data_IF_434165978939
#
_entry.id   IF_434165978939
#
_cell.length_a   1.000
_cell.length_b   1.000
_cell.length_c   1.000
_cell.angle_alpha   90.00
_cell.angle_beta   90.00
_cell.angle_gamma   90.00
#
_symmetry.space_group_name_H-M   'P 1'
#
loop_
_entity.id
_entity.type
_entity.pdbx_description
1 polymer ?
#
# COMPACT_ATOMS: atom_id res chain seq x y z
N UNK A 1 -17.70 -19.25 -0.52
CA UNK A 1 -16.23 -18.51 -0.26
C UNK A 1 -16.37 -17.43 1.14
N UNK A 2 -15.24 -17.89 1.55
CA UNK A 2 -15.13 -16.90 2.97
C UNK A 2 -13.64 -15.92 2.36
N UNK A 3 -13.91 -14.54 2.52
CA UNK A 3 -13.49 -13.15 2.07
C UNK A 3 -12.37 -13.07 3.43
N UNK A 4 -11.18 -12.90 3.76
CA UNK A 4 -10.75 -12.17 4.51
C UNK A 4 -10.50 -10.59 4.13
N UNK A 5 -11.36 -9.42 4.25
CA UNK A 5 -11.80 -8.08 3.56
C UNK A 5 -10.16 -7.42 4.48
N UNK A 6 -9.14 -7.95 5.39
CA UNK A 6 -8.57 -6.79 5.76
C UNK A 6 -7.36 -7.41 6.16
N UNK A 7 -6.53 -7.80 5.33
CA UNK A 7 -4.58 -8.49 5.72
C UNK A 7 -3.41 -7.44 4.90
N UNK A 8 -2.66 -7.77 5.68
CA UNK A 8 -1.25 -6.79 5.55
C UNK A 8 0.18 -7.54 5.20
N UNK A 9 0.56 -7.61 4.54
CA UNK A 9 1.93 -8.04 4.20
C UNK A 9 3.20 -7.80 5.17
N UNK A 10 2.81 -8.62 6.01
CA UNK A 10 3.72 -8.06 7.65
C UNK A 10 5.13 -9.15 7.73
N UNK A 11 5.00 -9.98 6.61
CA UNK A 11 6.12 -11.06 6.34
C UNK A 11 7.48 -10.33 4.97
N UNK A 12 7.15 -9.72 4.28
CA UNK A 12 7.44 -8.87 3.31
C UNK A 12 8.72 -9.53 3.25
N UNK A 13 9.34 -9.29 2.28
CA UNK A 13 11.08 -9.94 2.01
C UNK A 13 11.61 -8.53 2.63
N UNK A 14 13.09 -9.33 3.40
CA UNK A 14 13.98 -8.35 3.40
C UNK A 14 14.29 -7.17 2.87
N UNK A 15 14.60 -7.38 1.86
CA UNK A 15 15.00 -6.47 0.14
C UNK A 15 14.43 -5.45 0.22
N UNK A 16 12.84 -5.57 0.26
CA UNK A 16 12.18 -4.39 0.90
C UNK A 16 12.32 -3.56 1.91
N UNK A 17 12.72 -4.18 2.97
CA UNK A 17 13.12 -3.40 4.07
C UNK A 17 14.68 -2.50 3.97
N UNK A 18 15.60 -3.42 3.28
CA UNK A 18 16.70 -2.94 3.18
C UNK A 18 16.67 -1.39 2.06
N UNK A 19 15.68 -1.85 0.76
CA UNK A 19 15.56 -0.62 -0.07
C UNK A 19 14.85 0.70 0.85
N UNK A 20 14.04 0.35 2.00
CA UNK A 20 13.51 1.57 2.92
C UNK A 20 14.69 2.12 3.69
N UNK A 21 15.77 1.10 4.30
CA UNK A 21 16.44 1.44 5.41
C UNK A 21 17.67 2.43 4.35
N UNK A 22 17.85 2.29 2.95
CA UNK A 22 18.55 3.30 2.11
C UNK A 22 17.79 4.39 1.56
N UNK A 23 16.44 4.10 1.65
CA UNK A 23 15.69 5.33 1.30
C UNK A 23 15.96 6.06 2.46
N UNK A 24 15.71 5.84 3.25
CA UNK A 24 15.50 6.95 4.72
C UNK A 24 17.13 7.22 4.63
N UNK A 25 18.31 7.15 4.72
CA UNK A 25 19.69 7.81 4.78
C UNK A 25 19.72 9.05 3.66
N UNK A 26 19.27 8.02 2.20
CA UNK A 26 19.10 8.96 1.09
C UNK A 26 18.15 9.90 0.84
N UNK A 27 17.10 10.01 1.96
CA UNK A 27 16.34 10.60 1.92
C UNK A 27 16.10 12.46 1.15
N UNK A 28 17.12 12.92 0.90
CA UNK A 28 17.66 14.25 0.13
C UNK A 28 17.26 14.06 -1.43
N UNK A 29 17.56 12.42 -1.81
CA UNK A 29 17.83 12.95 -3.22
C UNK A 29 17.19 10.83 -3.21
N UNK A 30 16.42 10.29 -2.52
CA UNK A 30 15.42 8.96 -3.23
C UNK A 30 15.66 8.61 -4.07
N UNK A 31 16.27 7.32 -3.98
CA UNK A 31 16.59 6.05 -4.99
C UNK A 31 15.24 5.62 -5.41
N UNK A 32 15.05 5.59 -6.80
CA UNK A 32 13.79 4.52 -7.21
C UNK A 32 13.95 3.10 -6.35
N UNK A 33 13.28 2.78 -6.28
CA UNK A 33 13.26 0.81 -5.94
C UNK A 33 13.72 0.30 -6.88
N UNK A 34 15.19 -0.60 -6.60
CA UNK A 34 15.10 -2.03 -7.44
C UNK A 34 15.40 -3.18 -6.55
N UNK A 35 14.23 -3.67 -6.12
CA UNK A 35 13.74 -4.95 -5.30
C UNK A 35 14.25 -5.61 -6.51
N UNK A 36 15.30 -6.59 -6.22
CA UNK A 36 15.55 -7.74 -6.52
C UNK A 36 15.04 -8.86 -5.69
N UNK A 37 14.03 -9.46 -5.68
CA UNK A 37 13.26 -10.74 -4.82
C UNK A 37 13.00 -11.95 -5.95
N UNK A 38 13.17 -13.13 -5.55
CA UNK A 38 12.68 -13.84 -6.34
C UNK A 38 11.36 -14.82 -6.59
N UNK A 39 10.72 -15.66 -7.17
CA UNK A 39 9.27 -15.83 -6.68
C UNK A 39 9.50 -17.03 -5.75
N UNK A 40 10.31 -17.41 -5.73
CA UNK A 40 10.89 -18.36 -4.84
C UNK A 40 11.14 -18.01 -3.52
N UNK A 41 11.23 -16.56 -2.91
CA UNK A 41 11.70 -15.70 -2.06
C UNK A 41 10.12 -15.50 -1.35
N UNK A 42 9.46 -14.95 -2.10
CA UNK A 42 7.54 -14.32 -2.11
C UNK A 42 6.91 -15.54 -1.55
N UNK A 43 7.29 -16.89 -2.29
CA UNK A 43 6.43 -17.97 -2.01
C UNK A 43 6.94 -18.36 -0.30
N UNK A 44 8.30 -18.56 0.19
CA UNK A 44 8.20 -18.33 1.26
C UNK A 44 8.05 -17.73 2.12
N UNK A 45 8.15 -16.44 1.58
CA UNK A 45 7.92 -15.12 2.84
C UNK A 45 6.36 -15.32 2.59
N UNK A 46 5.50 -15.79 2.25
CA UNK A 46 3.62 -16.53 2.35
C UNK A 46 3.09 -17.20 3.04
N UNK A 47 4.44 -18.32 3.28
CA UNK A 47 4.17 -19.97 3.56
C UNK A 47 3.55 -19.63 5.23
N UNK A 48 3.38 -18.76 5.80
CA UNK A 48 2.49 -18.16 7.31
C UNK A 48 1.36 -18.46 6.68
N UNK A 49 1.50 -17.38 5.65
CA UNK A 49 -0.48 -16.31 6.10
C UNK A 49 -1.04 -17.60 5.18
N UNK A 50 -0.19 -18.48 4.12
CA UNK A 50 -1.36 -19.36 3.76
C UNK A 50 -1.11 -20.79 4.15
N UNK A 51 -0.53 -20.86 5.26
CA UNK A 51 -0.76 -21.92 6.57
C UNK A 51 -1.90 -21.62 7.56
N UNK A 52 -2.18 -20.28 7.72
CA UNK A 52 -2.93 -19.62 8.17
C UNK A 52 -4.60 -19.55 7.50
N UNK A 53 -4.67 -19.28 6.34
CA UNK A 53 -5.53 -19.22 5.13
C UNK A 53 -6.29 -20.74 5.80
N UNK A 54 -5.48 -22.13 4.70
CA UNK A 54 -5.83 -23.37 5.05
C UNK A 54 -6.13 -23.82 6.20
N UNK A 55 -5.84 -23.47 7.72
CA UNK A 55 -6.26 -23.52 8.68
C UNK A 55 -7.44 -22.84 9.50
N UNK A 56 -7.96 -21.73 8.95
CA UNK A 56 -9.10 -20.56 9.15
C UNK A 56 -9.97 -20.97 8.33
N UNK A 57 -10.02 -21.83 7.28
CA UNK A 57 -10.93 -21.69 6.41
C UNK A 57 -10.99 -20.91 5.20
N UNK A 58 -10.32 -19.90 5.38
CA UNK A 58 -10.23 -18.62 4.40
C UNK A 58 -9.93 -19.06 2.73
N UNK A 59 -10.56 -18.62 2.04
CA UNK A 59 -11.01 -18.73 1.23
C UNK A 59 -9.61 -17.92 0.03
N UNK A 60 -9.59 -16.39 0.15
CA UNK A 60 -9.00 -15.36 -0.49
C UNK A 60 -9.44 -13.85 0.81
N UNK A 61 -8.32 -13.20 0.14
CA UNK A 61 -7.44 -12.08 1.14
C UNK A 61 -7.67 -10.78 0.61
N UNK A 62 -7.87 -9.88 0.92
CA UNK A 62 -7.70 -8.58 0.32
C UNK A 62 -6.34 -8.38 0.91
N UNK A 63 -5.74 -7.83 0.30
CA UNK A 63 -3.92 -8.23 0.80
C UNK A 63 -3.18 -7.11 -0.07
N UNK A 64 -2.94 -5.99 0.91
CA UNK A 64 -2.07 -4.97 0.91
C UNK A 64 -1.00 -4.54 1.25
N UNK A 65 -0.22 -3.98 1.21
CA UNK A 65 1.40 -3.33 2.54
C UNK A 65 0.90 -3.49 4.11
N UNK A 66 1.88 -3.84 4.64
CA UNK A 66 2.24 -3.35 5.71
C UNK A 66 1.58 -2.01 5.98
N UNK A 67 0.64 -1.64 7.10
CA UNK A 67 0.15 -0.50 8.06
C UNK A 67 1.12 0.40 8.80
N UNK A 68 1.57 -0.80 9.35
CA UNK A 68 2.69 -0.12 10.13
C UNK A 68 4.05 0.45 9.69
N UNK A 69 4.11 -0.04 8.38
CA UNK A 69 5.32 0.70 7.66
C UNK A 69 4.96 1.87 6.04
N UNK A 70 3.86 1.87 6.27
CA UNK A 70 3.19 2.84 5.10
C UNK A 70 3.72 4.34 5.38
N UNK A 71 4.47 4.81 6.53
CA UNK A 71 5.13 5.51 6.96
C UNK A 71 5.16 6.95 6.59
N UNK A 72 3.69 7.80 5.75
CA UNK A 72 3.48 8.93 5.11
C UNK A 72 3.77 10.33 5.64
N UNK A 73 3.55 10.20 7.30
CA UNK A 73 4.74 11.13 8.10
C UNK A 73 5.97 11.54 7.98
N UNK A 74 6.79 10.51 7.21
CA UNK A 74 8.21 10.55 6.96
C UNK A 74 8.52 10.70 5.96
N UNK A 75 9.73 11.82 5.35
CA UNK A 75 10.17 12.12 4.26
C UNK A 75 10.09 13.40 3.42
N UNK A 76 9.71 13.23 1.98
CA UNK A 76 9.54 14.24 1.48
C UNK A 76 8.25 13.60 0.61
N UNK A 77 7.12 13.96 -0.21
CA UNK A 77 6.32 13.41 -1.69
C UNK A 77 6.90 11.98 -2.15
N UNK A 78 7.99 12.98 -2.45
CA UNK A 78 8.82 11.89 -3.77
C UNK A 78 9.39 10.42 -2.54
N UNK A 79 9.65 10.61 -1.32
CA UNK A 79 10.00 9.36 -0.66
C UNK A 79 8.77 8.49 -0.36
N UNK A 80 7.63 9.44 -0.22
CA UNK A 80 6.40 8.66 -0.12
C UNK A 80 5.60 7.63 -1.17
N UNK A 81 6.18 8.55 -2.54
CA UNK A 81 5.99 8.16 -3.89
C UNK A 81 6.91 6.68 -3.94
N UNK A 82 8.16 6.38 -3.80
CA UNK A 82 8.93 5.82 -4.12
C UNK A 82 8.45 4.46 -3.22
N UNK A 83 8.20 4.69 -1.92
CA UNK A 83 8.21 3.99 -1.38
C UNK A 83 6.90 3.07 -1.28
N UNK A 84 5.61 3.96 -2.08
CA UNK A 84 4.44 3.25 -1.98
C UNK A 84 4.48 2.53 -4.16
N UNK A 85 5.13 3.08 -4.61
CA UNK A 85 5.34 1.92 -5.68
C UNK A 85 5.75 0.51 -5.58
N UNK A 86 7.03 0.61 -4.69
CA UNK A 86 7.61 -0.29 -4.56
C UNK A 86 6.71 -1.39 -3.52
N UNK A 87 5.94 -1.07 -2.48
CA UNK A 87 5.61 -1.65 -1.76
C UNK A 87 4.03 -2.44 -2.54
N UNK A 88 3.65 -1.24 -3.39
CA UNK A 88 2.43 -1.79 -4.37
C UNK A 88 3.15 -2.84 -5.23
N UNK A 89 4.07 -2.68 -5.85
CA UNK A 89 4.58 -3.28 -6.66
C UNK A 89 4.49 -4.99 -6.30
N UNK A 90 5.34 -4.95 -5.50
CA UNK A 90 5.45 -6.30 -4.23
C UNK A 90 4.03 -7.47 -4.03
N UNK A 91 2.91 -5.89 -3.86
CA UNK A 91 1.68 -6.77 -3.55
C UNK A 91 1.25 -7.45 -5.19
N UNK A 92 1.57 -6.80 -6.01
CA UNK A 92 1.34 -7.05 -7.08
C UNK A 92 2.04 -8.15 -7.88
N UNK A 93 3.14 -8.34 -7.64
CA UNK A 93 3.52 -9.87 -7.20
C UNK A 93 2.99 -11.26 -6.74
N UNK A 94 3.39 -10.77 -5.54
CA UNK A 94 1.91 -12.27 -5.12
C UNK A 94 0.77 -12.35 -4.81
N UNK A 95 0.28 -10.95 -5.95
CA UNK A 95 -1.26 -11.13 -6.51
C UNK A 95 -1.16 -12.20 -7.60
N UNK A 96 -0.09 -12.02 -8.13
CA UNK A 96 -0.06 -12.58 -9.53
C UNK A 96 0.18 -14.15 -9.32
N UNK A 97 1.32 -14.58 -8.45
CA UNK A 97 1.72 -15.63 -7.99
C UNK A 97 0.25 -16.52 -7.24
N UNK A 98 -0.43 -16.17 -6.71
CA UNK A 98 -2.20 -16.82 -6.30
C UNK A 98 -3.07 -15.70 -6.48
N UNK A 99 -3.37 -16.03 -7.64
CA UNK A 99 -4.28 -15.24 -8.10
C UNK A 99 -5.95 -15.89 -7.93
N UNK A 100 -6.44 -16.48 -7.71
CA UNK A 100 -7.33 -17.41 -6.86
C UNK A 100 -7.48 -16.68 -5.29
N UNK A 101 -6.44 -16.51 -4.29
CA UNK A 101 -6.04 -16.22 -3.27
C UNK A 101 -5.97 -15.10 -2.24
N UNK A 102 -5.53 -14.27 -3.73
CA UNK A 102 -5.29 -12.76 -3.35
C UNK A 102 -5.91 -11.45 -4.04
N UNK A 103 -6.51 -10.92 -3.40
CA UNK A 103 -7.42 -9.44 -4.29
C UNK A 103 -6.24 -8.54 -3.72
N UNK A 104 -5.90 -7.65 -4.33
CA UNK A 104 -4.43 -6.84 -4.06
C UNK A 104 -5.18 -5.62 -3.48
N UNK A 105 -5.01 -4.67 -2.41
CA UNK A 105 -5.30 -3.50 -1.96
C UNK A 105 -4.14 -2.66 -1.72
N UNK A 106 -4.30 -1.55 -2.17
CA UNK A 106 -2.97 -0.51 -2.60
C UNK A 106 -3.07 0.49 -1.51
N UNK A 107 -1.96 0.95 -0.89
CA UNK A 107 -1.40 1.84 -0.64
C UNK A 107 -1.65 3.28 -1.42
N UNK A 108 -1.93 4.54 -0.57
CA UNK A 108 -2.05 5.75 -1.81
C UNK A 108 -0.27 6.76 -1.25
N UNK A 109 0.63 7.25 -1.95
CA UNK A 109 1.80 8.21 -1.71
C UNK A 109 1.53 9.15 -0.56
N UNK A 110 0.21 9.33 0.30
CA UNK A 110 0.46 10.24 1.12
C UNK A 110 1.52 10.83 1.61
N UNK A 111 1.32 12.29 1.48
CA UNK A 111 2.30 13.18 2.39
C UNK A 111 2.17 14.21 3.38
N UNK A 112 2.21 14.75 3.91
CA UNK A 112 1.82 15.70 4.98
C UNK A 112 1.59 17.14 4.46
N UNK A 113 0.68 17.73 3.82
CA UNK A 113 0.73 18.95 3.06
C UNK A 113 0.27 18.89 1.94
N UNK A 114 0.58 17.42 1.62
CA UNK A 114 0.43 17.30 -0.30
C UNK A 114 -1.17 16.85 -0.12
N UNK A 115 -2.00 17.42 -1.36
CA UNK A 115 -3.43 17.02 -1.46
C UNK A 115 -3.86 15.33 -2.49
N UNK A 116 -4.40 15.18 -2.24
CA UNK A 116 -4.91 13.88 -3.07
C UNK A 116 -4.60 14.37 -4.74
N UNK A 117 -4.46 14.97 -5.26
CA UNK A 117 -4.17 15.33 -6.33
C UNK A 117 -3.02 14.52 -6.93
N UNK A 118 -2.30 14.61 -5.85
CA UNK A 118 -0.18 14.10 -6.14
C UNK A 118 -0.61 12.79 -6.45
N UNK A 119 -1.74 11.89 -6.15
CA UNK A 119 -1.40 10.04 -5.31
C UNK A 119 -2.75 9.64 -6.46
N UNK A 120 -3.61 9.76 -7.22
CA UNK A 120 -4.47 9.45 -7.64
C UNK A 120 -4.42 8.95 -9.07
N UNK A 121 -2.78 9.05 -9.55
CA UNK A 121 -2.60 8.84 -10.27
C UNK A 121 -1.78 7.10 -10.31
N UNK A 122 -1.26 7.00 -8.83
CA UNK A 122 -1.05 5.83 -8.31
C UNK A 122 -2.03 4.79 -8.12
N UNK A 123 -3.23 5.20 -7.61
CA UNK A 123 -4.48 4.63 -7.44
C UNK A 123 -5.18 4.17 -8.84
N UNK A 124 -4.38 4.96 -10.04
CA UNK A 124 -4.73 4.23 -11.20
C UNK A 124 -4.15 3.12 -11.45
N UNK A 125 -2.87 3.51 -11.40
CA UNK A 125 -1.51 2.40 -11.92
C UNK A 125 -1.66 1.16 -10.85
N UNK A 126 -2.39 1.05 -10.04
CA UNK A 126 -2.57 0.16 -9.18
C UNK A 126 -4.03 -0.92 -9.58
N UNK A 127 -5.05 -0.16 -9.89
CA UNK A 127 -6.29 -0.68 -10.58
C UNK A 127 -5.80 -1.15 -12.14
N UNK A 128 -5.71 0.16 -12.63
CA UNK A 128 -5.64 -0.49 -14.33
C UNK A 128 -4.75 -1.00 -14.99
N UNK A 129 -3.46 -1.17 -14.26
CA UNK A 129 -2.49 -1.70 -14.73
C UNK A 129 -1.80 -3.19 -13.93
N UNK A 130 -2.03 -3.58 -12.57
CA UNK A 130 -1.86 -4.58 -11.54
C UNK A 130 -2.69 -5.29 -11.13
N UNK A 131 -4.11 -4.68 -11.33
CA UNK A 131 -5.42 -5.35 -11.03
C UNK A 131 -5.66 -5.43 -9.55
N UNK A 132 -5.30 -4.19 -8.85
CA UNK A 132 -6.17 -3.82 -7.82
C UNK A 132 -7.32 -3.77 -7.24
N UNK A 133 -7.84 -4.11 -6.66
CA UNK A 133 -9.45 -3.92 -6.36
C UNK A 133 -9.59 -2.67 -4.99
N UNK A 134 -8.95 -2.30 -4.62
CA UNK A 134 -8.87 -1.39 -3.67
C UNK A 134 -7.95 -0.51 -3.27
N UNK A 135 -8.35 0.55 -2.39
CA UNK A 135 -7.13 1.18 -1.93
C UNK A 135 -7.08 1.52 0.09
N UNK A 136 -6.22 1.91 0.82
CA UNK A 136 -6.02 2.40 1.94
C UNK A 136 -5.81 3.86 1.74
N UNK A 137 -6.71 4.47 2.67
CA UNK A 137 -6.87 5.78 2.85
C UNK A 137 -6.21 5.81 3.97
N UNK A 138 -5.27 6.65 4.67
CA UNK A 138 -4.92 7.43 5.85
C UNK A 138 -5.65 8.75 5.87
N UNK A 139 -7.12 8.95 7.14
CA UNK A 139 -7.67 9.92 7.38
C UNK A 139 -6.07 11.00 8.47
N UNK A 140 -5.35 10.63 8.76
CA UNK A 140 -4.18 11.19 9.20
C UNK A 140 -2.63 11.13 8.61
N UNK A 141 -2.80 11.72 7.98
CA UNK A 141 -1.27 11.86 6.89
C UNK A 141 0.11 11.86 7.76
N UNK A 142 -0.14 12.97 8.54
CA UNK A 142 0.51 13.69 10.02
C UNK A 142 0.78 13.06 10.90
N UNK A 143 0.32 11.86 11.55
CA UNK A 143 0.28 11.21 12.36
C UNK A 143 -0.23 11.95 13.64
N UNK A 144 -1.07 12.67 13.41
CA UNK A 144 -1.38 13.49 14.89
C UNK A 144 -0.52 14.85 14.77
N UNK A 145 0.09 15.08 14.04
CA UNK A 145 1.23 16.42 13.70
C UNK A 145 0.61 17.41 12.80
N UNK A 146 1.64 18.83 12.83
CA UNK A 146 0.80 19.59 11.71
C UNK A 146 1.63 19.48 10.20
N UNK A 147 1.49 19.80 9.19
CA UNK A 147 0.43 20.27 8.85
C UNK A 147 -0.73 19.36 9.54
N UNK A 148 -1.96 19.67 9.92
CA UNK A 148 -3.45 18.55 10.14
C UNK A 148 -3.83 18.05 9.05
N UNK A 149 -4.28 16.62 8.76
CA UNK A 149 -5.23 16.34 7.77
C UNK A 149 -6.36 17.01 7.41
N UNK A 150 -7.29 17.53 6.47
CA UNK A 150 -7.90 18.02 6.21
C UNK A 150 -9.15 16.76 6.45
N UNK A 151 -10.80 17.05 8.05
CA UNK A 151 -11.46 16.15 7.53
C UNK A 151 -11.89 15.66 6.23
N UNK A 152 -12.24 14.12 6.44
CA UNK A 152 -12.95 13.15 5.26
C UNK A 152 -13.78 14.30 4.82
N UNK A 153 -15.01 15.25 5.54
CA UNK A 153 -15.65 15.46 4.77
C UNK A 153 -15.61 16.77 4.03
N UNK A 154 -14.54 17.33 3.87
CA UNK A 154 -13.72 18.00 3.46
C UNK A 154 -13.62 18.05 1.62
N UNK A 155 -13.88 18.85 0.88
CA UNK A 155 -13.72 18.87 -0.90
C UNK A 155 -12.20 18.57 -0.48
N UNK A 156 -11.66 18.94 0.25
CA UNK A 156 -10.22 18.58 -0.14
C UNK A 156 -9.69 17.11 -0.50
N UNK A 157 -10.98 16.31 -0.29
CA UNK A 157 -10.64 14.99 -0.71
C UNK A 157 -10.81 14.32 -2.36
N UNK A 158 -11.88 15.12 -2.67
CA UNK A 158 -12.72 15.17 -3.77
C UNK A 158 -12.02 14.68 -4.67
N UNK A 159 -10.84 14.62 -5.15
CA UNK A 159 -10.42 14.76 -6.35
C UNK A 159 -9.61 12.75 -6.00
N UNK A 160 -9.66 12.48 -4.78
CA UNK A 160 -9.65 10.98 -4.88
C UNK A 160 -10.57 10.37 -4.67
N UNK A 161 -11.95 11.27 -4.09
CA UNK A 161 -13.31 9.94 -3.75
C UNK A 161 -14.10 10.23 -5.54
N UNK A 162 -13.63 10.76 -6.59
CA UNK A 162 -14.45 11.30 -8.00
C UNK A 162 -13.42 10.11 -8.54
N UNK A 163 -12.17 9.95 -8.25
CA UNK A 163 -11.11 8.74 -8.87
C UNK A 163 -11.64 7.56 -8.68
N UNK A 164 -12.01 7.43 -7.28
CA UNK A 164 -12.20 6.25 -6.91
C UNK A 164 -13.87 5.89 -7.52
N UNK A 165 -14.58 6.65 -7.26
CA UNK A 165 -15.93 6.39 -8.30
C UNK A 165 -15.60 5.96 -10.02
N UNK A 166 -14.77 6.53 -10.45
CA UNK A 166 -14.10 6.81 -11.94
C UNK A 166 -13.85 5.05 -12.00
N UNK A 167 -13.16 4.57 -11.14
CA UNK A 167 -12.48 3.47 -11.26
C UNK A 167 -12.97 2.27 -10.61
N UNK A 168 -14.47 2.11 -10.09
CA UNK A 168 -15.24 1.34 -9.13
C UNK A 168 -14.78 0.92 -7.95
N UNK A 169 -14.04 1.41 -7.21
CA UNK A 169 -12.94 0.54 -6.33
C UNK A 169 -13.69 1.04 -4.75
N UNK A 170 -13.21 0.50 -3.48
CA UNK A 170 -13.64 0.83 -2.24
C UNK A 170 -12.45 1.48 -1.92
N UNK A 171 -12.60 1.86 -0.67
CA UNK A 171 -10.79 2.04 0.22
C UNK A 171 -11.60 1.46 1.80
N UNK A 172 -10.71 1.43 2.09
CA UNK A 172 -10.44 1.08 3.67
C UNK A 172 -9.94 2.10 4.36
N UNK A 173 -10.55 2.89 6.07
CA UNK A 173 -9.87 3.92 6.57
C UNK A 173 -8.64 3.66 7.32
N UNK A 174 -7.74 3.56 6.75
CA UNK A 174 -6.50 3.18 7.79
C UNK A 174 -5.09 3.76 7.57
N UNK A 175 -5.41 3.79 8.84
CA UNK A 175 -4.08 4.78 9.76
C UNK A 175 -2.61 3.82 9.43
N UNK A 176 -1.95 4.66 9.50
CA UNK A 176 -0.66 3.98 9.63
C UNK A 176 0.14 4.35 11.09
N UNK A 177 0.97 3.58 11.58
CA UNK A 177 2.04 3.72 12.76
C UNK A 177 2.71 5.08 12.54
N UNK A 178 3.12 6.44 13.41
CA UNK A 178 3.56 7.45 13.55
C UNK A 178 4.30 8.23 14.88
#
# INVERSE_FOLDING_TARGET
MIIDAHTHYTTAPLQLQAYRARQIIEQARPPRAKIQVSDEELARSMEGQLKRMKESGIDRLLFSPQASAMGHHFGSPLVSRYWTEACNDVIARVARLWPDKISPVCQLPQSPGVGPREWVDELERCVKELGFVGCNVNPDVAGGREPLTPSLASEWWYPLWEKMVQLDVPCTIHASAS
#
